data_IF_118541812391
#
_entry.id   IF_118541812391
#
_cell.length_a   1.000
_cell.length_b   1.000
_cell.length_c   1.000
_cell.angle_alpha   90.00
_cell.angle_beta   90.00
_cell.angle_gamma   90.00
#
_symmetry.space_group_name_H-M   'P 1'
#
loop_
_entity.id
_entity.type
_entity.pdbx_description
1 polymer ?
#
# COMPACT_ATOMS: atom_id res chain seq x y z
N UNK A 1 30.09 6.65 -22.23
CA UNK A 1 29.54 6.41 -20.97
C UNK A 1 27.86 6.51 -21.52
N UNK A 2 27.42 6.74 -22.68
CA UNK A 2 25.71 7.10 -23.06
C UNK A 2 25.60 5.83 -23.82
N UNK A 3 26.17 4.58 -24.60
CA UNK A 3 25.85 3.04 -24.96
C UNK A 3 25.12 2.45 -23.95
N UNK A 4 25.66 2.49 -23.20
CA UNK A 4 24.82 1.76 -21.84
C UNK A 4 24.26 1.92 -21.27
N UNK A 5 23.48 2.72 -21.78
CA UNK A 5 21.77 3.71 -21.15
C UNK A 5 20.84 3.13 -22.54
N UNK A 6 21.46 3.19 -23.50
CA UNK A 6 20.40 2.81 -24.68
C UNK A 6 20.19 1.26 -24.96
N UNK A 7 21.12 0.17 -24.54
CA UNK A 7 20.75 -1.38 -24.24
C UNK A 7 20.17 -1.40 -23.17
N UNK A 8 20.00 -0.58 -21.60
CA UNK A 8 18.92 -0.93 -20.97
C UNK A 8 17.74 -0.40 -21.24
N UNK A 9 17.46 0.80 -21.62
CA UNK A 9 16.38 1.25 -22.41
C UNK A 9 15.27 -0.04 -23.76
N UNK A 10 16.60 -0.91 -24.65
CA UNK A 10 16.27 -1.91 -25.31
C UNK A 10 16.11 -2.77 -24.70
N UNK A 11 16.57 -3.45 -23.34
CA UNK A 11 15.84 -4.64 -22.63
C UNK A 11 14.78 -4.04 -22.00
N UNK A 12 13.82 -3.24 -21.64
CA UNK A 12 12.60 -2.43 -21.32
C UNK A 12 11.67 -3.12 -22.12
N UNK A 13 11.70 -2.87 -23.45
CA UNK A 13 11.02 -2.98 -24.33
C UNK A 13 10.76 -4.41 -25.21
N UNK A 14 11.71 -5.55 -24.66
CA UNK A 14 11.34 -6.59 -24.73
C UNK A 14 9.94 -6.96 -24.11
N UNK A 15 9.14 -7.29 -24.83
CA UNK A 15 7.67 -8.24 -23.77
C UNK A 15 8.83 -9.09 -23.25
N UNK A 16 8.43 -9.49 -22.03
CA UNK A 16 8.64 -10.45 -21.03
C UNK A 16 8.19 -11.75 -21.44
N UNK A 17 8.58 -12.14 -22.03
CA UNK A 17 8.49 -13.46 -22.70
C UNK A 17 8.81 -14.46 -21.51
N UNK A 18 8.36 -14.80 -20.90
CA UNK A 18 8.23 -15.72 -19.63
C UNK A 18 8.75 -16.79 -20.15
N UNK A 19 10.09 -16.94 -20.17
CA UNK A 19 10.58 -18.23 -20.77
C UNK A 19 10.19 -19.38 -19.52
N UNK A 20 9.61 -20.17 -20.16
CA UNK A 20 8.76 -21.62 -19.77
C UNK A 20 9.63 -22.74 -20.37
N UNK A 21 11.39 -22.23 -18.98
CA UNK A 21 12.39 -23.00 -19.80
C UNK A 21 12.36 -23.83 -18.25
N UNK A 22 11.54 -23.80 -17.29
CA UNK A 22 11.55 -23.86 -16.07
C UNK A 22 11.08 -25.10 -14.87
N UNK A 23 9.96 -26.02 -16.10
CA UNK A 23 9.65 -27.08 -15.33
C UNK A 23 10.10 -28.24 -15.83
N UNK A 24 11.33 -28.75 -16.02
CA UNK A 24 11.34 -30.09 -16.07
C UNK A 24 12.08 -31.22 -15.33
N UNK A 25 12.16 -30.43 -14.02
CA UNK A 25 12.47 -31.07 -12.78
C UNK A 25 10.95 -31.53 -11.83
N UNK A 26 10.93 -32.46 -11.79
CA UNK A 26 9.08 -32.83 -11.23
C UNK A 26 9.57 -32.56 -9.16
N UNK A 27 11.25 -33.00 -8.95
CA UNK A 27 11.04 -32.72 -7.71
C UNK A 27 10.97 -31.13 -7.19
N UNK A 28 11.38 -30.33 -8.44
CA UNK A 28 11.34 -28.97 -8.24
C UNK A 28 10.14 -28.67 -7.81
N UNK A 29 8.75 -29.18 -8.54
CA UNK A 29 7.64 -28.52 -8.77
C UNK A 29 6.84 -28.92 -7.52
N UNK A 30 7.16 -29.86 -6.75
CA UNK A 30 6.06 -30.87 -5.82
C UNK A 30 6.97 -29.58 -4.17
N UNK A 31 8.13 -29.40 -4.75
CA UNK A 31 8.54 -28.50 -3.07
C UNK A 31 8.19 -27.18 -3.32
N UNK A 32 8.03 -26.33 -4.81
CA UNK A 32 6.83 -25.40 -4.75
C UNK A 32 5.88 -25.22 -4.28
N UNK A 33 4.85 -26.48 -5.03
CA UNK A 33 3.79 -26.66 -4.70
C UNK A 33 3.68 -26.45 -2.82
N UNK A 34 4.54 -27.18 -2.07
CA UNK A 34 4.32 -27.50 -0.72
C UNK A 34 5.07 -25.93 0.05
N UNK A 35 5.49 -25.16 -0.50
CA UNK A 35 6.17 -24.18 -0.43
C UNK A 35 4.88 -23.20 -0.11
N UNK A 36 4.14 -22.79 -1.66
CA UNK A 36 2.84 -21.89 -1.74
C UNK A 36 1.57 -22.23 -0.79
N UNK A 37 1.42 -23.87 -0.53
CA UNK A 37 0.18 -23.99 0.44
C UNK A 37 1.28 -23.46 2.09
N UNK A 38 2.48 -23.38 2.23
CA UNK A 38 2.68 -23.53 3.36
C UNK A 38 2.40 -21.78 4.04
N UNK A 39 3.07 -21.03 2.39
CA UNK A 39 3.10 -19.16 2.78
C UNK A 39 1.57 -19.09 3.01
N UNK A 40 0.24 -19.54 2.37
CA UNK A 40 -0.80 -19.10 2.84
C UNK A 40 -1.73 -19.87 3.59
N UNK A 41 -0.69 -20.88 4.70
CA UNK A 41 -1.13 -21.78 5.51
C UNK A 41 -2.40 -22.46 5.14
N UNK A 42 -2.55 -22.94 4.14
CA UNK A 42 -3.13 -23.94 3.39
C UNK A 42 -2.69 -25.41 4.07
N UNK A 43 -3.47 -26.28 4.44
CA UNK A 43 -3.02 -27.95 4.42
C UNK A 43 -3.42 -29.10 3.32
N UNK A 44 -3.79 -28.02 2.40
CA UNK A 44 -4.51 -28.66 0.97
C UNK A 44 -4.79 -27.82 -0.03
N UNK A 45 -4.90 -28.27 -1.16
CA UNK A 45 -5.43 -27.24 -2.18
C UNK A 45 -6.75 -27.20 -2.28
N UNK A 46 -7.38 -25.70 -2.06
CA UNK A 46 -9.01 -25.65 -2.11
C UNK A 46 -9.57 -25.45 -2.85
N UNK A 47 -11.08 -26.25 -3.11
CA UNK A 47 -11.98 -26.29 -4.03
C UNK A 47 -12.75 -24.80 -4.61
N UNK A 48 -12.28 -24.79 -5.72
CA UNK A 48 -12.88 -22.98 -6.27
C UNK A 48 -14.52 -22.86 -6.21
N UNK A 49 -14.92 -21.60 -6.06
CA UNK A 49 -16.30 -22.10 -5.58
C UNK A 49 -17.28 -21.00 -6.89
N UNK A 50 -16.14 -20.58 -7.85
CA UNK A 50 -16.35 -19.35 -8.71
C UNK A 50 -15.41 -18.80 -8.98
N UNK A 51 -15.32 -18.46 -10.23
CA UNK A 51 -14.23 -16.99 -10.53
C UNK A 51 -14.81 -15.96 -10.06
N UNK A 52 -13.96 -14.65 -9.51
CA UNK A 52 -14.40 -13.56 -9.41
C UNK A 52 -14.61 -12.63 -10.67
N UNK A 53 -15.16 -11.71 -10.53
CA UNK A 53 -15.20 -10.33 -11.74
C UNK A 53 -13.87 -10.26 -12.30
N UNK A 54 -13.99 -9.75 -13.70
CA UNK A 54 -12.34 -9.92 -14.20
C UNK A 54 -11.94 -8.44 -13.46
N UNK A 55 -12.94 -7.05 -13.23
CA UNK A 55 -12.68 -6.00 -12.50
C UNK A 55 -12.02 -5.80 -11.49
N UNK A 56 -12.59 -6.64 -10.28
CA UNK A 56 -12.16 -6.78 -9.30
C UNK A 56 -10.84 -7.79 -8.94
N UNK A 57 -10.29 -8.66 -10.06
CA UNK A 57 -9.20 -9.48 -10.48
C UNK A 57 -8.23 -8.17 -10.44
N UNK A 58 -8.19 -7.25 -11.48
CA UNK A 58 -7.49 -5.81 -12.14
C UNK A 58 -7.39 -5.38 -11.27
N UNK A 59 -8.32 -4.69 -10.19
CA UNK A 59 -8.47 -3.39 -9.29
C UNK A 59 -7.42 -3.97 -7.78
N UNK A 60 -7.39 -5.62 -7.87
CA UNK A 60 -6.62 -5.93 -6.61
C UNK A 60 -5.02 -6.48 -7.31
N UNK A 61 -4.75 -6.62 -8.16
CA UNK A 61 -3.76 -6.79 -8.97
C UNK A 61 -2.49 -5.18 -9.21
N UNK A 62 -3.76 -4.30 -9.75
CA UNK A 62 -3.54 -3.43 -9.60
C UNK A 62 -2.79 -2.58 -8.20
N UNK A 63 -3.52 -2.74 -7.66
CA UNK A 63 -3.44 -2.45 -6.28
C UNK A 63 -1.98 -3.20 -5.11
N UNK A 64 -2.36 -4.53 -5.49
CA UNK A 64 -0.88 -5.50 -4.84
C UNK A 64 0.58 -5.07 -5.74
N UNK A 65 0.64 -4.51 -7.15
CA UNK A 65 2.18 -3.95 -7.62
C UNK A 65 2.31 -2.60 -7.23
N UNK A 66 1.60 -2.40 -6.56
CA UNK A 66 1.80 -0.67 -5.87
C UNK A 66 2.77 -1.07 -4.62
N UNK A 67 3.96 -0.73 -4.86
CA UNK A 67 5.15 -0.83 -3.58
C UNK A 67 4.95 -0.11 -2.57
N UNK A 68 4.24 1.19 -2.59
CA UNK A 68 3.59 2.25 -1.84
C UNK A 68 2.73 1.38 -0.85
N UNK A 69 3.17 1.58 0.27
CA UNK A 69 1.91 1.59 1.60
C UNK A 69 0.84 2.84 0.96
N UNK A 70 -0.60 2.66 1.58
CA UNK A 70 -1.57 3.31 1.50
C UNK A 70 -1.08 3.96 2.55
N UNK A 71 -1.49 5.72 1.91
CA UNK A 71 -0.83 6.81 2.44
C UNK A 71 -1.56 6.52 4.33
N UNK A 72 -0.80 6.28 5.11
CA UNK A 72 -1.12 6.62 6.66
C UNK A 72 -2.52 7.51 7.01
N UNK A 73 -3.29 7.25 7.51
CA UNK A 73 -4.31 8.42 7.89
C UNK A 73 -3.72 9.02 9.07
N UNK A 74 -2.87 8.73 9.47
CA UNK A 74 -2.70 9.01 11.34
C UNK A 74 -2.27 10.89 11.06
N UNK A 75 -1.28 11.52 9.90
CA UNK A 75 -0.70 12.50 10.06
C UNK A 75 -2.12 13.69 10.02
N UNK A 76 -3.51 13.38 9.58
CA UNK A 76 -4.25 14.27 9.31
C UNK A 76 -4.88 14.50 10.59
N UNK A 77 -5.13 13.42 11.46
CA UNK A 77 -5.80 13.53 12.75
C UNK A 77 -4.71 14.39 13.92
N UNK A 78 -3.49 13.98 13.86
CA UNK A 78 -2.39 15.12 14.90
C UNK A 78 -2.22 16.32 14.53
N UNK A 79 -3.19 16.76 13.04
CA UNK A 79 -2.79 17.78 12.58
C UNK A 79 -4.23 18.93 12.97
N UNK A 80 -5.31 17.97 13.24
CA UNK A 80 -6.71 18.23 13.36
C UNK A 80 -6.45 18.48 14.90
N UNK A 81 -5.85 17.59 15.53
CA UNK A 81 -6.17 17.65 17.12
C UNK A 81 -5.33 18.65 18.18
N UNK A 82 -4.26 19.21 17.20
CA UNK A 82 -3.36 20.78 17.39
C UNK A 82 -3.73 21.80 17.33
N UNK A 83 -4.82 21.63 15.89
CA UNK A 83 -5.48 22.71 15.88
C UNK A 83 -6.92 23.29 16.42
N UNK A 84 -7.27 22.13 17.40
CA UNK A 84 -8.07 22.22 17.94
C UNK A 84 -8.35 22.77 19.08
N UNK A 85 -6.63 22.20 20.08
CA UNK A 85 -5.95 22.92 20.88
C UNK A 85 -5.44 23.95 20.81
N UNK A 86 -5.16 24.40 19.68
CA UNK A 86 -4.64 26.05 19.45
C UNK A 86 -5.85 26.69 19.55
N UNK A 87 -6.99 26.41 18.98
CA UNK A 87 -8.03 27.27 18.93
C UNK A 87 -8.67 27.78 20.59
N UNK A 88 -8.66 26.23 21.13
CA UNK A 88 -9.75 26.18 22.61
C UNK A 88 -8.63 27.47 23.41
N UNK A 89 -7.17 27.21 22.92
CA UNK A 89 -6.49 28.10 23.70
C UNK A 89 -6.47 29.40 23.42
N UNK A 90 -6.59 29.79 22.03
CA UNK A 90 -6.91 31.02 21.49
C UNK A 90 -8.16 31.68 22.29
N UNK A 91 -9.06 30.96 22.61
CA UNK A 91 -10.56 31.38 23.13
C UNK A 91 -10.52 31.48 24.36
N UNK A 92 -10.03 30.56 24.85
CA UNK A 92 -9.72 30.44 26.45
C UNK A 92 -8.85 32.26 26.74
N UNK A 93 -7.85 31.88 26.74
CA UNK A 93 -7.15 33.44 26.67
C UNK A 93 -7.66 34.41 26.76
N UNK A 94 -8.22 34.87 25.20
CA UNK A 94 -9.38 36.10 24.66
C UNK A 94 -10.36 36.18 25.59
N UNK A 95 -11.31 34.56 26.49
CA UNK A 95 -12.42 35.30 27.66
C UNK A 95 -11.99 35.57 28.98
N UNK A 96 -10.55 35.28 29.34
CA UNK A 96 -9.58 35.94 30.22
C UNK A 96 -9.46 37.11 30.66
N UNK A 97 -8.78 38.04 29.09
CA UNK A 97 -8.55 38.70 28.85
C UNK A 97 -9.99 40.25 28.81
N UNK A 98 -10.77 39.56 28.13
CA UNK A 98 -12.18 40.31 28.11
C UNK A 98 -12.77 40.38 29.46
N UNK A 99 -12.79 39.54 30.18
CA UNK A 99 -12.94 39.26 31.72
C UNK A 99 -12.42 40.41 32.72
N UNK A 100 -11.16 40.73 32.33
CA UNK A 100 -10.17 41.45 32.90
C UNK A 100 -10.11 42.61 32.96
N UNK A 101 -10.27 43.21 31.35
CA UNK A 101 -10.93 44.44 30.97
C UNK A 101 -12.19 44.88 30.87
N UNK A 102 -13.38 43.91 31.13
CA UNK A 102 -14.48 44.37 31.50
C UNK A 102 -15.00 44.76 32.52
N UNK A 103 -14.74 45.07 33.45
CA UNK A 103 -14.59 45.60 34.78
C UNK A 103 -14.49 47.03 35.40
N UNK A 104 -13.69 47.77 34.41
CA UNK A 104 -13.87 49.38 34.31
C UNK A 104 -15.03 50.22 33.37
N UNK A 105 -16.30 49.95 33.31
CA UNK A 105 -17.09 50.93 33.37
C UNK A 105 -18.68 50.60 34.32
#
# INVERSE_FOLDING_TARGET
MRAWLVVCAALALAPCRATAAHSQDPARLERIKSQILAKLGLSSRPTPLGAPPRDVVRQILARAADPRPPPRHHDTDEHAMREIIAIAHRVCFQMTKDFLEGDHH
#
